data_IF_521130452343
#
_entry.id   IF_521130452343
#
_cell.length_a   1.000
_cell.length_b   1.000
_cell.length_c   1.000
_cell.angle_alpha   90.00
_cell.angle_beta   90.00
_cell.angle_gamma   90.00
#
_symmetry.space_group_name_H-M   'P 1'
#
loop_
_entity.id
_entity.type
_entity.pdbx_description
1 polymer ?
#
# COMPACT_ATOMS: atom_id res chain seq x y z
N UNK A 1 -20.42 -8.51 -10.39
CA UNK A 1 -21.17 -9.30 -9.67
C UNK A 1 -20.86 -10.64 -10.38
N UNK A 2 -20.50 -11.85 -8.79
CA UNK A 2 -20.08 -13.38 -9.34
C UNK A 2 -20.66 -14.19 -10.70
N UNK A 3 -22.10 -13.81 -10.58
CA UNK A 3 -23.40 -14.27 -11.45
C UNK A 3 -22.34 -14.25 -12.89
N UNK A 4 -22.34 -12.56 -12.52
CA UNK A 4 -21.82 -12.47 -14.58
C UNK A 4 -20.79 -13.04 -15.01
N UNK A 5 -19.98 -13.12 -14.09
CA UNK A 5 -18.54 -13.35 -14.00
C UNK A 5 -18.40 -14.84 -14.07
N UNK A 6 -19.41 -15.49 -13.54
CA UNK A 6 -19.16 -17.27 -13.78
C UNK A 6 -19.96 -17.67 -14.82
N UNK A 7 -21.16 -16.89 -15.63
CA UNK A 7 -22.03 -17.55 -16.48
C UNK A 7 -20.74 -16.73 -17.96
N UNK A 8 -19.58 -15.61 -17.90
CA UNK A 8 -19.02 -15.62 -18.84
C UNK A 8 -17.98 -16.80 -18.91
N UNK A 9 -17.35 -17.11 -17.96
CA UNK A 9 -16.78 -18.10 -17.60
C UNK A 9 -17.16 -19.27 -18.64
N UNK A 10 -18.55 -19.73 -17.89
CA UNK A 10 -19.63 -21.28 -18.49
C UNK A 10 -19.41 -20.59 -20.33
N UNK A 11 -19.67 -19.79 -20.73
CA UNK A 11 -19.76 -19.15 -22.16
C UNK A 11 -18.90 -19.25 -22.61
N UNK A 12 -16.88 -18.97 -21.93
CA UNK A 12 -15.99 -19.56 -22.57
C UNK A 12 -15.68 -20.55 -22.84
N UNK A 13 -16.20 -21.60 -21.90
CA UNK A 13 -15.53 -22.90 -21.71
C UNK A 13 -16.59 -23.84 -22.72
N UNK A 14 -17.84 -23.62 -22.78
CA UNK A 14 -18.81 -23.55 -23.84
C UNK A 14 -18.65 -23.56 -25.57
N UNK A 15 -17.73 -22.58 -25.74
CA UNK A 15 -17.21 -22.34 -27.12
C UNK A 15 -15.89 -22.92 -27.44
N UNK A 16 -14.91 -23.05 -26.34
CA UNK A 16 -13.91 -24.03 -26.78
C UNK A 16 -14.25 -25.44 -26.34
N UNK A 17 -15.39 -25.91 -25.99
CA UNK A 17 -15.62 -27.69 -26.09
C UNK A 17 -17.37 -27.43 -25.55
N UNK A 18 -17.78 -27.45 -26.79
CA UNK A 18 -19.36 -27.64 -26.61
C UNK A 18 -19.79 -28.69 -25.58
N UNK A 19 -20.81 -28.01 -24.62
CA UNK A 19 -21.25 -29.16 -23.96
C UNK A 19 -20.64 -28.90 -22.53
N UNK A 20 -19.62 -28.41 -22.14
CA UNK A 20 -18.60 -28.40 -21.22
C UNK A 20 -18.82 -27.06 -20.33
N UNK A 21 -19.25 -26.97 -19.05
CA UNK A 21 -19.53 -25.69 -18.64
C UNK A 21 -18.41 -25.61 -17.07
N UNK A 22 -18.03 -24.49 -16.95
CA UNK A 22 -16.82 -24.56 -15.96
C UNK A 22 -17.17 -24.52 -14.50
N UNK A 23 -18.75 -23.88 -14.62
CA UNK A 23 -20.05 -24.40 -12.80
C UNK A 23 -21.04 -25.27 -13.68
N UNK A 24 -21.26 -25.94 -13.13
CA UNK A 24 -22.11 -26.67 -13.24
C UNK A 24 -23.64 -25.69 -12.78
N UNK A 25 -24.62 -26.62 -13.47
CA UNK A 25 -26.19 -26.13 -13.26
C UNK A 25 -26.48 -25.91 -11.73
N UNK A 26 -25.98 -26.91 -10.28
CA UNK A 26 -25.93 -26.79 -9.44
C UNK A 26 -25.15 -25.49 -8.49
N UNK A 27 -24.12 -25.39 -8.91
CA UNK A 27 -23.31 -24.23 -8.61
C UNK A 27 -24.34 -22.85 -8.99
N UNK A 28 -24.74 -22.86 -10.09
CA UNK A 28 -24.92 -21.38 -10.75
C UNK A 28 -26.30 -20.98 -10.52
N UNK A 29 -27.06 -22.20 -9.66
CA UNK A 29 -28.56 -22.00 -8.56
C UNK A 29 -28.15 -21.76 -7.49
N UNK A 30 -27.27 -22.30 -6.78
CA UNK A 30 -26.61 -21.87 -5.38
C UNK A 30 -26.54 -19.87 -4.92
N UNK A 31 -25.41 -20.23 -6.05
CA UNK A 31 -24.58 -18.55 -6.30
C UNK A 31 -26.03 -17.63 -6.77
N UNK A 32 -27.20 -18.16 -7.97
CA UNK A 32 -28.04 -17.34 -7.77
C UNK A 32 -28.91 -16.81 -6.49
N UNK A 33 -28.97 -17.67 -6.06
CA UNK A 33 -30.07 -17.91 -4.51
C UNK A 33 -29.20 -17.04 -3.60
N UNK A 34 -27.97 -17.08 -3.56
CA UNK A 34 -27.22 -16.40 -2.45
C UNK A 34 -26.94 -14.78 -3.09
N UNK A 35 -26.58 -14.90 -4.39
CA UNK A 35 -27.24 -13.34 -4.85
C UNK A 35 -27.97 -12.45 -4.46
N UNK A 36 -29.40 -13.60 -4.42
CA UNK A 36 -30.76 -13.07 -4.39
C UNK A 36 -31.46 -12.77 -3.20
N UNK A 37 -30.63 -13.69 -1.91
CA UNK A 37 -31.03 -13.30 -0.47
C UNK A 37 -29.68 -14.13 0.20
N UNK A 38 -28.90 -13.01 0.24
CA UNK A 38 -27.42 -13.98 0.84
C UNK A 38 -28.01 -14.13 2.14
N UNK A 39 -28.94 -13.28 3.28
CA UNK A 39 -29.09 -13.77 4.59
C UNK A 39 -29.76 -15.26 4.86
N UNK A 40 -30.51 -15.67 3.90
CA UNK A 40 -31.18 -16.81 3.90
C UNK A 40 -30.34 -18.04 3.18
N UNK A 41 -29.40 -17.48 2.25
CA UNK A 41 -28.37 -18.87 1.56
C UNK A 41 -26.69 -18.25 1.80
N UNK A 42 -26.11 -18.88 2.65
CA UNK A 42 -24.73 -18.83 2.83
C UNK A 42 -24.06 -18.41 2.06
N UNK A 43 -22.84 -18.05 1.79
CA UNK A 43 -21.57 -17.50 0.28
C UNK A 43 -20.54 -18.87 0.24
N UNK A 44 -20.67 -19.77 1.47
CA UNK A 44 -19.99 -20.85 1.76
C UNK A 44 -20.79 -21.75 2.53
N UNK A 45 -20.97 -23.17 1.19
CA UNK A 45 -22.14 -24.19 1.52
C UNK A 45 -21.23 -25.71 1.57
N UNK A 46 -21.68 -26.73 2.63
CA UNK A 46 -21.64 -28.40 2.68
C UNK A 46 -21.65 -28.71 1.06
N UNK A 47 -20.73 -29.08 0.93
CA UNK A 47 -20.48 -29.56 -0.84
C UNK A 47 -21.09 -31.35 -0.34
N UNK A 48 -22.07 -31.51 0.09
CA UNK A 48 -22.46 -32.91 -0.49
C UNK A 48 -22.78 -33.62 -1.60
N UNK A 49 -22.93 -32.90 -3.08
CA UNK A 49 -23.37 -33.06 -4.35
C UNK A 49 -22.86 -32.67 -4.90
N UNK A 50 -21.27 -32.07 -5.29
CA UNK A 50 -20.57 -32.17 -6.16
C UNK A 50 -21.19 -30.59 -6.58
N UNK A 51 -21.38 -29.64 -5.89
CA UNK A 51 -21.88 -28.11 -6.59
C UNK A 51 -20.32 -27.50 -6.87
N UNK A 52 -19.37 -27.81 -5.93
CA UNK A 52 -18.00 -27.13 -6.60
C UNK A 52 -17.12 -27.57 -7.76
N UNK A 53 -16.61 -26.51 -8.67
CA UNK A 53 -16.53 -26.50 -9.46
C UNK A 53 -14.74 -27.38 -9.43
N UNK A 54 -14.82 -28.28 -10.09
CA UNK A 54 -13.45 -29.18 -10.47
C UNK A 54 -11.80 -28.62 -10.32
N UNK A 55 -11.91 -27.41 -10.62
CA UNK A 55 -10.62 -26.60 -11.11
C UNK A 55 -10.02 -26.05 -9.69
N UNK A 56 -10.72 -25.40 -8.69
CA UNK A 56 -10.45 -24.96 -7.61
C UNK A 56 -10.99 -25.97 -5.99
N UNK A 57 -10.08 -26.09 -5.16
CA UNK A 57 -10.20 -27.32 -4.65
C UNK A 57 -10.22 -26.07 -3.29
N UNK A 58 -11.27 -25.82 -2.41
CA UNK A 58 -11.23 -25.59 -1.29
C UNK A 58 -10.24 -26.34 -0.34
N UNK A 59 -9.46 -25.18 0.50
CA UNK A 59 -8.67 -25.79 1.78
C UNK A 59 -9.00 -27.01 2.87
N UNK A 60 -11.10 -26.53 3.30
CA UNK A 60 -11.47 -27.59 3.35
C UNK A 60 -12.28 -28.32 2.52
N UNK A 61 -11.70 -29.38 2.35
CA UNK A 61 -12.48 -30.26 1.14
C UNK A 61 -14.10 -30.76 1.67
N UNK A 62 -15.13 -30.82 0.85
CA UNK A 62 -16.56 -30.84 1.01
C UNK A 62 -16.95 -29.37 0.92
N UNK A 63 -16.56 -28.23 1.16
CA UNK A 63 -17.15 -27.17 0.95
C UNK A 63 -17.20 -26.17 -0.76
N UNK A 64 -18.46 -25.15 -0.77
CA UNK A 64 -17.95 -24.75 -2.28
C UNK A 64 -18.87 -23.58 -2.17
N UNK A 65 -17.73 -22.48 -2.39
CA UNK A 65 -18.09 -20.77 -2.57
C UNK A 65 -18.98 -20.49 -3.29
N UNK A 66 -19.81 -19.92 -3.22
CA UNK A 66 -20.87 -19.15 -3.91
C UNK A 66 -20.71 -17.96 -3.13
N UNK A 67 -19.88 -16.95 -3.09
CA UNK A 67 -20.00 -15.76 -2.43
C UNK A 67 -20.58 -14.79 -3.53
N UNK A 68 -20.86 -13.47 -3.54
CA UNK A 68 -20.57 -11.89 -4.56
C UNK A 68 -19.67 -11.25 -3.73
N UNK A 69 -18.25 -11.54 -3.61
CA UNK A 69 -17.24 -10.32 -2.77
C UNK A 69 -16.96 -9.87 -4.19
N UNK A 70 -16.95 -8.21 -3.61
CA UNK A 70 -16.06 -7.42 -4.26
C UNK A 70 -14.42 -7.20 -3.40
N UNK A 71 -13.47 -7.56 -3.78
CA UNK A 71 -12.39 -7.53 -3.70
C UNK A 71 -11.90 -7.01 -3.46
N UNK A 72 -11.81 -5.86 -4.66
CA UNK A 72 -11.60 -4.74 -4.13
C UNK A 72 -12.11 -3.63 -3.31
N UNK A 73 -13.19 -3.55 -2.91
CA UNK A 73 -13.94 -2.60 -1.65
C UNK A 73 -13.43 -3.44 -0.56
N UNK A 74 -13.00 -4.51 -0.67
CA UNK A 74 -13.12 -5.70 0.77
C UNK A 74 -10.97 -5.06 0.71
N UNK A 75 -10.59 -5.14 -0.05
CA UNK A 75 -9.18 -4.88 0.17
C UNK A 75 -8.45 -3.40 0.29
N UNK A 76 -9.28 -2.18 -0.46
CA UNK A 76 -8.68 -1.06 -0.16
C UNK A 76 -10.16 -0.26 1.33
N UNK A 77 -9.26 0.77 1.71
CA UNK A 77 -10.65 1.87 2.19
C UNK A 77 -10.73 2.47 1.19
N UNK A 78 -11.64 3.30 1.59
CA UNK A 78 -12.77 3.96 0.72
C UNK A 78 -11.68 5.55 0.92
N UNK A 79 -11.24 5.88 2.24
CA UNK A 79 -10.85 6.74 2.77
C UNK A 79 -9.34 6.67 3.39
N UNK A 80 -8.29 7.21 2.77
CA UNK A 80 -6.82 7.37 3.74
C UNK A 80 -6.88 8.46 4.52
N UNK A 81 -6.84 8.33 5.98
CA UNK A 81 -6.22 10.05 6.75
C UNK A 81 -4.72 10.45 6.33
N UNK A 82 -4.71 12.00 5.99
CA UNK A 82 -3.55 11.97 6.06
C UNK A 82 -3.24 13.65 6.74
N UNK A 83 -2.19 13.73 7.71
CA UNK A 83 -2.26 15.64 7.80
C UNK A 83 -0.47 15.78 7.87
N UNK A 84 -0.22 17.43 7.88
CA UNK A 84 0.61 17.93 7.12
C UNK A 84 0.98 19.13 7.97
N UNK A 85 1.88 19.22 8.94
CA UNK A 85 2.34 20.39 9.77
C UNK A 85 3.65 21.43 9.37
N UNK A 86 3.52 22.18 9.17
CA UNK A 86 4.61 22.97 8.51
C UNK A 86 4.70 24.26 9.46
N UNK A 87 5.91 24.27 10.18
CA UNK A 87 6.29 25.76 10.88
C UNK A 87 7.48 26.03 9.97
N UNK A 88 7.50 27.54 10.12
CA UNK A 88 8.87 27.99 9.94
C UNK A 88 9.24 29.65 10.78
N UNK A 89 9.83 30.26 11.04
CA UNK A 89 10.44 31.12 11.54
C UNK A 89 11.53 32.00 10.79
N UNK A 90 11.34 33.27 10.52
CA UNK A 90 12.67 34.17 9.81
C UNK A 90 12.90 35.40 10.70
N UNK A 91 14.39 35.69 10.69
CA UNK A 91 14.66 37.11 11.18
C UNK A 91 15.95 37.06 10.86
N UNK A 92 16.22 38.18 11.75
CA UNK A 92 18.00 38.86 11.35
C UNK A 92 17.93 40.21 12.10
N UNK A 93 19.06 40.87 11.34
CA UNK A 93 19.67 41.74 11.35
C UNK A 93 20.46 42.40 10.44
N UNK A 94 21.40 44.05 10.39
CA UNK A 94 21.90 44.19 9.08
C UNK A 94 23.19 43.17 8.85
N UNK A 95 23.25 42.66 9.95
CA UNK A 95 24.65 41.11 10.14
C UNK A 95 24.36 39.88 10.15
N UNK A 96 23.44 39.69 10.56
CA UNK A 96 22.78 38.24 10.71
C UNK A 96 21.02 38.01 10.09
N UNK A 97 21.44 36.86 9.73
CA UNK A 97 19.92 36.70 8.55
C UNK A 97 19.56 34.98 8.78
N UNK A 98 18.72 34.78 9.52
CA UNK A 98 18.69 33.22 9.78
C UNK A 98 17.06 32.94 8.98
N UNK A 99 17.05 31.34 9.14
CA UNK A 99 15.84 30.89 8.71
C UNK A 99 15.57 29.32 9.28
N UNK A 100 14.32 28.95 9.70
CA UNK A 100 14.52 27.71 10.55
C UNK A 100 13.14 27.13 10.01
N UNK A 101 13.02 26.42 9.72
CA UNK A 101 11.40 25.17 9.22
C UNK A 101 11.54 23.99 9.76
N UNK A 102 10.68 23.52 10.17
CA UNK A 102 10.43 22.05 10.50
C UNK A 102 8.88 21.91 9.81
N UNK A 103 9.25 20.23 9.47
CA UNK A 103 7.88 19.62 8.39
C UNK A 103 7.58 18.54 8.88
N UNK A 104 6.20 18.33 9.60
CA UNK A 104 5.71 16.74 9.75
C UNK A 104 4.68 16.27 8.64
N UNK A 105 4.70 14.69 7.87
CA UNK A 105 3.31 14.65 7.29
C UNK A 105 3.36 13.18 8.18
N UNK A 106 2.17 13.01 7.77
CA UNK A 106 1.45 11.40 8.51
C UNK A 106 0.36 10.86 7.59
N UNK A 107 0.62 9.89 7.26
CA UNK A 107 -0.21 9.17 6.20
C UNK A 107 -0.47 7.71 6.16
N UNK A 108 -1.76 7.55 6.63
CA UNK A 108 -2.52 5.90 6.67
C UNK A 108 -2.48 5.31 5.12
N UNK A 109 -2.25 4.52 4.99
CA UNK A 109 -2.36 3.43 3.51
C UNK A 109 -3.50 3.32 3.20
N UNK A 110 -3.93 2.87 1.94
CA UNK A 110 -4.94 2.54 1.52
C UNK A 110 -5.61 0.98 1.47
N UNK A 111 -4.61 0.34 2.15
CA UNK A 111 -4.88 -1.04 2.94
C UNK A 111 -5.77 -1.25 3.87
N UNK A 112 -7.20 -1.98 4.06
CA UNK A 112 -7.99 -2.31 4.52
C UNK A 112 -7.10 -2.91 5.92
N UNK A 113 -6.68 -3.53 5.94
CA UNK A 113 -6.10 -4.30 6.50
C UNK A 113 -4.67 -4.63 7.00
N UNK A 114 -4.04 -4.14 5.90
CA UNK A 114 -2.41 -3.58 5.65
C UNK A 114 -1.80 -2.41 6.91
N UNK A 115 -2.38 -2.45 7.18
CA UNK A 115 -2.13 -0.87 8.58
C UNK A 115 -0.76 -0.40 8.23
N UNK A 116 -0.56 0.04 6.94
CA UNK A 116 0.37 0.72 6.25
C UNK A 116 0.43 1.83 6.32
N UNK A 117 2.00 2.67 6.67
CA UNK A 117 1.96 4.09 6.75
C UNK A 117 3.18 4.82 6.19
N UNK A 118 2.74 6.25 6.20
CA UNK A 118 4.27 6.77 5.34
C UNK A 118 4.38 8.00 6.27
N UNK A 119 5.66 8.16 7.63
CA UNK A 119 6.28 9.33 7.78
C UNK A 119 6.87 9.82 7.36
N UNK A 120 6.98 11.37 7.35
CA UNK A 120 8.33 11.94 7.11
C UNK A 120 8.02 13.32 8.14
N UNK A 121 9.58 13.36 8.54
CA UNK A 121 9.84 14.71 9.38
C UNK A 121 10.65 15.38 8.29
N UNK A 122 11.21 16.85 8.69
CA UNK A 122 12.28 17.38 7.68
C UNK A 122 12.20 18.97 8.75
N UNK A 123 13.19 18.97 8.31
CA UNK A 123 14.39 20.17 9.02
C UNK A 123 15.18 20.78 8.20
N UNK A 124 15.22 22.33 8.09
CA UNK A 124 16.06 22.85 7.81
C UNK A 124 16.54 24.40 8.31
N UNK A 125 17.18 24.62 8.33
CA UNK A 125 18.11 25.36 9.17
C UNK A 125 19.11 26.37 8.32
N UNK A 126 18.83 27.96 7.93
CA UNK A 126 19.69 28.41 7.09
C UNK A 126 20.01 29.71 7.94
N UNK A 127 22.20 29.84 8.30
CA UNK A 127 22.06 30.80 9.13
C UNK A 127 23.56 31.47 8.07
N UNK A 128 23.46 32.97 7.97
CA UNK A 128 23.85 33.55 7.31
C UNK A 128 24.56 34.88 8.11
N UNK A 129 25.91 35.34 8.53
CA UNK A 129 26.57 36.14 9.07
C UNK A 129 27.63 36.67 8.63
N UNK A 130 27.53 37.87 8.45
CA UNK A 130 28.96 39.15 8.54
C UNK A 130 29.53 39.04 9.46
N UNK A 131 30.76 38.32 9.96
CA UNK A 131 31.45 38.29 10.69
C UNK A 131 32.35 39.67 11.11
N UNK A 132 32.61 40.07 9.81
CA UNK A 132 33.53 41.24 9.61
C UNK A 132 33.35 42.07 8.36
N UNK A 133 33.94 43.16 8.31
CA UNK A 133 33.24 44.19 6.93
C UNK A 133 34.15 43.25 5.23
N UNK A 134 35.24 41.98 5.82
CA UNK A 134 36.16 41.52 4.61
C UNK A 134 35.36 40.31 4.52
N UNK A 135 34.45 39.86 5.86
CA UNK A 135 34.56 37.92 5.81
C UNK A 135 32.68 37.49 5.74
N UNK A 136 32.17 37.09 5.15
CA UNK A 136 30.75 36.55 5.14
C UNK A 136 30.48 34.79 4.80
N UNK A 137 29.94 34.64 5.70
CA UNK A 137 29.59 33.32 6.47
C UNK A 137 28.25 32.76 6.47
N UNK A 138 27.59 31.48 5.41
CA UNK A 138 27.10 30.92 5.96
C UNK A 138 26.92 29.60 6.34
N UNK A 139 25.86 29.12 6.88
CA UNK A 139 25.36 27.61 6.79
C UNK A 139 24.54 27.37 6.80
N UNK A 140 24.13 26.10 6.33
CA UNK A 140 23.05 25.30 6.05
C UNK A 140 22.69 24.12 6.20
N UNK A 141 21.55 23.66 6.72
CA UNK A 141 21.23 22.47 6.98
C UNK A 141 19.93 21.97 6.49
N UNK A 142 19.67 21.08 5.98
CA UNK A 142 18.87 19.68 6.10
C UNK A 142 18.35 18.79 6.35
N UNK A 143 17.44 18.39 6.91
CA UNK A 143 17.50 16.71 7.15
C UNK A 143 15.82 16.46 7.12
N UNK A 144 16.08 15.41 6.48
CA UNK A 144 14.65 14.60 6.10
C UNK A 144 14.67 12.51 7.13
N UNK A 145 13.64 12.69 7.47
CA UNK A 145 13.72 11.34 8.11
C UNK A 145 11.96 10.39 7.44
N UNK A 146 12.49 9.53 6.45
CA UNK A 146 11.09 8.98 5.92
C UNK A 146 11.00 7.36 6.97
N UNK A 147 9.87 7.37 7.40
CA UNK A 147 9.49 5.58 8.05
C UNK A 147 8.09 5.20 6.63
N UNK A 148 8.88 4.27 6.27
CA UNK A 148 7.34 3.25 5.60
C UNK A 148 7.46 2.32 6.62
N UNK A 149 6.01 2.02 6.59
CA UNK A 149 5.68 0.60 7.25
C UNK A 149 4.95 -0.05 6.74
N UNK A 150 4.71 -0.91 5.84
CA UNK A 150 3.96 -1.81 4.94
C UNK A 150 4.22 -3.54 5.21
N UNK A 151 2.68 -4.04 4.60
CA UNK A 151 2.61 -5.36 5.02
C UNK A 151 3.60 -5.89 3.74
N UNK A 152 4.32 -7.39 4.17
CA UNK A 152 5.78 -7.97 3.92
C UNK A 152 4.99 -9.31 2.53
N UNK A 153 5.79 -8.82 1.44
CA UNK A 153 5.11 -10.36 0.53
C UNK A 153 5.98 -10.55 -0.18
N UNK A 154 6.66 -11.92 0.32
CA UNK A 154 7.91 -12.47 -0.57
C UNK A 154 7.42 -13.34 -2.01
N UNK A 155 7.38 -12.30 -2.99
CA UNK A 155 7.32 -12.85 -3.89
C UNK A 155 8.32 -11.94 -5.14
N UNK A 156 9.83 -11.38 -4.01
CA UNK A 156 10.50 -11.06 -4.92
C UNK A 156 10.71 -9.62 -6.42
N UNK A 157 9.86 -8.95 -5.87
CA UNK A 157 9.41 -7.50 -6.41
C UNK A 157 9.29 -6.83 -5.63
N UNK A 158 8.88 -5.55 -6.05
CA UNK A 158 7.83 -4.36 -5.26
C UNK A 158 6.78 -5.02 -4.76
N UNK A 159 6.52 -4.98 -3.35
CA UNK A 159 5.73 -5.56 -2.76
C UNK A 159 4.32 -4.87 -3.27
N UNK A 160 4.40 -3.17 -3.50
CA UNK A 160 2.89 -2.90 -3.71
C UNK A 160 2.49 -3.43 -5.36
N UNK A 161 3.26 -3.76 -6.16
CA UNK A 161 2.80 -4.44 -7.67
C UNK A 161 2.46 -5.26 -7.41
N UNK A 162 2.84 -6.26 -6.11
CA UNK A 162 2.54 -8.03 -6.08
C UNK A 162 1.14 -7.94 -5.46
N UNK A 163 0.87 -7.07 -4.61
CA UNK A 163 -0.44 -6.95 -3.81
C UNK A 163 -1.54 -6.48 -4.80
N UNK A 164 -1.54 -5.42 -5.84
CA UNK A 164 -2.47 -5.12 -6.52
C UNK A 164 -2.59 -5.88 -7.66
N UNK A 165 -1.75 -7.26 -7.72
CA UNK A 165 -1.56 -8.22 -9.09
C UNK A 165 -2.40 -9.18 -8.45
N UNK A 166 -2.13 -9.54 -7.52
CA UNK A 166 -2.84 -10.28 -6.65
C UNK A 166 -4.50 -10.36 -6.53
N UNK A 167 -4.83 -9.31 -6.20
CA UNK A 167 -6.21 -8.94 -5.69
C UNK A 167 -7.34 -9.02 -6.78
N UNK A 168 -5.84 -8.67 -7.83
CA UNK A 168 -7.57 -8.99 -9.31
C UNK A 168 -7.55 -10.13 -9.97
N UNK A 169 -6.61 -10.95 -9.34
CA UNK A 169 -6.71 -12.87 -9.69
C UNK A 169 -8.00 -13.20 -8.62
N UNK A 170 -8.43 -12.43 -7.75
CA UNK A 170 -8.99 -13.37 -7.04
C UNK A 170 -10.83 -13.43 -7.53
N UNK A 171 -11.18 -14.39 -7.50
CA UNK A 171 -12.38 -15.41 -8.16
C UNK A 171 -13.44 -14.11 -7.13
N UNK A 172 -14.99 -13.80 -7.86
CA UNK A 172 -15.62 -12.75 -6.71
C UNK A 172 -16.76 -14.31 -6.24
N UNK A 173 -16.69 -14.93 -6.52
CA UNK A 173 -17.86 -16.11 -6.04
C UNK A 173 -16.79 -16.56 -4.56
N UNK A 174 -15.44 -16.53 -4.50
CA UNK A 174 -14.95 -17.04 -2.82
C UNK A 174 -15.45 -15.48 -1.66
N UNK A 175 -15.38 -16.44 -0.66
CA UNK A 175 -15.88 -15.59 0.65
C UNK A 175 -13.77 -15.12 0.83
N UNK A 176 -14.23 -13.86 1.89
CA UNK A 176 -13.18 -13.41 2.33
C UNK A 176 -12.90 -14.27 3.59
N UNK A 177 -14.28 -14.59 4.82
CA UNK A 177 -14.06 -14.88 5.88
C UNK A 177 -14.96 -16.47 6.23
N UNK A 178 -15.09 -16.97 6.59
CA UNK A 178 -15.30 -18.19 7.02
C UNK A 178 -16.66 -17.73 8.11
N UNK A 179 -17.81 -18.70 8.43
CA UNK A 179 -19.05 -18.29 8.89
C UNK A 179 -18.42 -18.13 10.83
N UNK A 180 -17.69 -18.92 11.34
CA UNK A 180 -16.55 -18.22 12.49
C UNK A 180 -15.74 -16.92 12.58
N UNK A 181 -15.25 -16.57 11.58
CA UNK A 181 -14.59 -14.79 11.42
C UNK A 181 -13.48 -15.00 11.17
N UNK A 182 -12.94 -16.82 10.53
CA UNK A 182 -11.69 -16.93 10.18
C UNK A 182 -11.19 -16.57 8.63
N UNK A 183 -10.32 -16.32 8.56
CA UNK A 183 -9.91 -16.32 6.66
C UNK A 183 -9.98 -17.09 6.23
N UNK A 184 -11.38 -17.43 5.23
CA UNK A 184 -11.14 -18.39 4.20
C UNK A 184 -10.07 -18.81 3.72
N UNK A 185 -9.63 -20.22 3.74
CA UNK A 185 -8.87 -20.79 3.13
C UNK A 185 -9.05 -21.17 1.87
N UNK A 186 -8.47 -20.60 1.04
CA UNK A 186 -8.35 -20.40 -0.58
C UNK A 186 -7.36 -21.47 -1.97
N UNK A 187 -7.20 -22.86 -1.51
CA UNK A 187 -6.55 -23.65 -2.28
C UNK A 187 -6.31 -22.94 -3.84
N UNK A 188 -5.99 -22.40 -5.04
CA UNK A 188 -5.64 -21.97 -6.03
C UNK A 188 -4.03 -22.53 -6.25
N UNK A 189 -4.22 -23.71 -8.10
CA UNK A 189 -2.90 -23.79 -8.54
C UNK A 189 -1.83 -23.88 -6.99
N UNK A 190 -1.76 -24.60 -6.36
CA UNK A 190 -0.74 -24.98 -5.57
C UNK A 190 -0.46 -23.89 -4.08
N UNK A 191 -1.36 -22.63 -3.92
CA UNK A 191 -1.30 -22.16 -2.74
C UNK A 191 -2.27 -21.57 -1.87
N UNK A 192 -2.16 -21.02 -1.29
CA UNK A 192 -3.46 -20.13 -0.29
C UNK A 192 -3.57 -18.82 -0.89
N UNK A 193 -4.60 -18.08 -1.69
CA UNK A 193 -5.01 -17.08 -2.48
C UNK A 193 -5.70 -16.17 -1.76
N UNK A 194 -5.97 -16.62 -0.64
CA UNK A 194 -7.01 -15.42 0.29
C UNK A 194 -5.75 -13.83 0.25
N UNK A 195 -6.01 -13.04 -0.61
CA UNK A 195 -5.04 -12.08 -0.33
C UNK A 195 -5.37 -11.06 0.75
N UNK A 196 -6.42 -10.87 1.30
CA UNK A 196 -6.66 -10.07 2.48
C UNK A 196 -6.41 -11.07 3.63
N UNK A 197 -6.35 -12.47 3.68
CA UNK A 197 -5.65 -13.09 4.77
C UNK A 197 -4.31 -13.47 4.68
N UNK A 198 -3.85 -13.38 3.93
CA UNK A 198 -1.66 -13.40 3.85
C UNK A 198 -1.55 -11.73 4.41
N UNK A 199 -2.46 -10.65 3.69
CA UNK A 199 -2.29 -9.31 4.09
C UNK A 199 -2.22 -8.86 5.37
N UNK A 200 -3.24 -9.25 6.19
CA UNK A 200 -3.50 -9.54 7.45
C UNK A 200 -2.98 -10.32 8.35
N UNK A 201 -2.35 -11.27 7.82
CA UNK A 201 -1.02 -11.99 8.67
C UNK A 201 0.55 -11.95 8.29
N UNK A 202 0.29 -10.80 7.01
CA UNK A 202 1.65 -11.07 6.89
C UNK A 202 2.80 -9.87 7.91
N UNK A 203 3.82 -10.18 7.93
CA UNK A 203 5.20 -9.98 8.49
C UNK A 203 5.33 -8.11 7.79
N UNK A 204 6.02 -7.54 8.53
CA UNK A 204 5.99 -5.99 8.47
C UNK A 204 7.60 -5.91 7.55
N UNK A 205 7.46 -5.41 6.06
CA UNK A 205 8.37 -3.94 5.98
C UNK A 205 8.87 -2.63 6.44
N UNK A 206 9.54 -2.54 6.98
CA UNK A 206 9.62 -1.25 7.74
C UNK A 206 10.93 -0.97 7.14
N UNK A 207 10.98 0.54 6.54
CA UNK A 207 11.89 0.89 6.14
C UNK A 207 12.01 2.24 6.74
N UNK A 208 13.12 2.89 7.07
CA UNK A 208 13.72 4.17 8.12
C UNK A 208 14.69 4.68 6.63
N UNK A 209 14.53 5.66 6.29
CA UNK A 209 15.66 6.45 5.94
C UNK A 209 16.02 8.20 5.76
N UNK A 210 17.22 8.09 6.36
CA UNK A 210 17.76 9.29 6.62
C UNK A 210 18.33 10.36 5.37
N UNK A 211 18.27 11.15 5.32
CA UNK A 211 18.91 12.36 4.67
C UNK A 211 19.31 13.70 4.95
N UNK A 212 20.68 13.80 5.04
CA UNK A 212 21.07 14.58 6.11
C UNK A 212 22.22 15.78 5.05
N UNK A 213 22.21 16.73 4.80
CA UNK A 213 22.90 17.83 4.15
C UNK A 213 23.44 18.66 4.87
N UNK A 214 24.73 19.34 4.84
CA UNK A 214 25.50 20.25 5.40
C UNK A 214 26.04 20.95 4.74
N UNK A 215 26.14 22.26 4.93
CA UNK A 215 26.68 23.40 3.97
C UNK A 215 27.33 24.43 4.60
N UNK A 216 28.53 24.35 4.41
CA UNK A 216 29.39 25.50 5.11
C UNK A 216 29.78 26.52 3.82
N UNK A 217 29.92 27.59 4.10
CA UNK A 217 29.96 28.71 2.73
C UNK A 217 30.97 29.86 3.43
N UNK A 218 31.73 30.38 3.03
CA UNK A 218 32.48 31.88 3.49
C UNK A 218 32.89 32.63 2.24
N UNK A 219 32.23 33.84 2.38
CA UNK A 219 33.15 34.98 1.44
C UNK A 219 34.00 35.80 1.46
N UNK A 220 35.19 35.82 1.20
CA UNK A 220 36.50 36.83 1.60
C UNK A 220 36.21 38.12 0.54
N UNK A 221 36.30 39.09 0.93
CA UNK A 221 37.00 40.29 0.45
C UNK A 221 37.46 41.13 1.13
N UNK A 222 39.21 40.13 0.58
CA UNK A 222 40.20 40.85 1.74
C UNK A 222 40.52 42.38 1.33
N UNK A 223 40.46 42.92 -0.32
CA UNK A 223 40.76 44.17 -0.63
C UNK A 223 39.51 44.46 -1.91
N UNK A 224 39.47 46.02 -2.27
CA UNK A 224 38.54 46.81 -3.34
C UNK A 224 38.64 45.81 -4.62
N UNK A 225 37.58 45.02 -5.33
CA UNK A 225 37.88 44.51 -6.32
C UNK A 225 38.36 42.97 -6.40
N UNK A 226 38.32 42.22 -4.68
CA UNK A 226 39.29 40.93 -4.71
C UNK A 226 38.02 39.69 -3.54
N UNK A 227 37.51 39.25 -4.46
CA UNK A 227 36.39 38.11 -3.80
C UNK A 227 37.41 36.78 -3.43
N UNK A 228 37.06 36.58 -3.17
CA UNK A 228 37.74 35.06 -2.54
C UNK A 228 36.38 33.85 -2.07
N UNK A 229 35.54 33.26 -2.32
CA UNK A 229 34.80 32.25 -2.36
C UNK A 229 34.57 30.96 -1.98
N UNK A 230 34.61 30.03 -1.29
CA UNK A 230 34.64 28.49 -1.10
C UNK A 230 33.54 28.12 -0.32
N UNK A 231 32.92 26.90 -0.38
CA UNK A 231 31.92 25.94 0.19
C UNK A 231 32.25 24.68 0.71
N UNK A 232 31.90 23.82 1.64
CA UNK A 232 31.77 22.56 1.64
C UNK A 232 30.76 22.18 2.36
N UNK A 233 30.33 20.79 1.47
CA UNK A 233 29.14 20.13 1.19
C UNK A 233 29.21 18.65 2.12
N UNK A 234 28.39 18.58 3.21
CA UNK A 234 28.78 16.95 3.35
C UNK A 234 27.25 16.49 3.51
N UNK A 235 27.02 15.18 3.10
CA UNK A 235 25.66 14.28 3.00
C UNK A 235 25.94 12.94 4.17
N UNK A 236 25.01 12.53 4.42
CA UNK A 236 24.73 11.05 4.88
C UNK A 236 23.64 10.79 4.73
#
# INVERSE_FOLDING_TARGET
>A
RSDVWARMWNKISDYDSPGSYYFNEKFMKALDAHIADPEHNPAILVDTEGIQHSSYTPATPGWAYVGNTDWLDEFYRKSAFMQQHNASLSGGTERNNYYASIGYKDQSGIFRYGNDSYKRFNLSFNFDTKITDWLDMSFSTRMSNIKNDEPYMDNGGSDAVTWYYEVYRMYPTLSVFLPNGDFAGIYLNGGNYNIIGKMALAGRNKKETWDQWYTGRFDLHPMKGLSVKGDYSWNR
#
